data_IF_143907726817
#
_entry.id   IF_143907726817
#
_cell.length_a   1.000
_cell.length_b   1.000
_cell.length_c   1.000
_cell.angle_alpha   90.00
_cell.angle_beta   90.00
_cell.angle_gamma   90.00
#
_symmetry.space_group_name_H-M   'P 1'
#
loop_
_entity.id
_entity.type
_entity.pdbx_description
1 polymer ?
#
# COMPACT_ATOMS: atom_id res chain seq x y z
N UNK A 1 18.78 -12.53 0.11
CA UNK A 1 18.80 -11.55 -0.97
C UNK A 1 19.02 -10.28 -0.57
N UNK A 2 19.29 -9.22 -1.16
CA UNK A 2 20.02 -8.39 -0.35
C UNK A 2 19.02 -6.92 -0.17
N UNK A 3 19.04 -6.34 1.23
CA UNK A 3 17.59 -5.13 1.54
C UNK A 3 17.52 -3.84 0.59
N UNK A 4 16.39 -4.25 0.25
CA UNK A 4 16.23 -2.32 -0.06
C UNK A 4 16.07 -1.15 0.53
N UNK A 5 15.63 -1.61 1.44
CA UNK A 5 16.12 -0.20 3.09
C UNK A 5 17.04 -0.66 3.22
N UNK A 6 18.26 0.50 3.24
CA UNK A 6 19.12 1.19 3.98
C UNK A 6 18.73 0.97 5.74
N UNK A 7 19.57 0.36 6.74
CA UNK A 7 19.71 0.51 7.94
C UNK A 7 19.22 1.99 8.35
N UNK A 8 19.80 2.85 7.81
CA UNK A 8 19.27 3.86 8.23
C UNK A 8 17.80 4.44 8.26
N UNK A 9 17.45 4.16 7.07
CA UNK A 9 16.31 4.56 6.35
C UNK A 9 14.81 3.86 7.37
N UNK A 10 15.49 2.59 7.90
CA UNK A 10 14.56 1.41 8.44
C UNK A 10 14.20 1.61 9.96
N UNK A 11 15.69 2.25 10.59
CA UNK A 11 15.63 3.03 11.75
C UNK A 11 14.92 4.12 11.80
N UNK A 12 14.79 5.30 10.69
CA UNK A 12 13.84 6.26 10.37
C UNK A 12 12.69 5.97 10.75
N UNK A 13 12.45 4.98 9.46
CA UNK A 13 10.85 5.13 9.36
C UNK A 13 10.14 3.40 10.31
N UNK A 14 11.07 3.26 11.25
CA UNK A 14 10.61 2.24 12.57
C UNK A 14 10.37 3.42 13.69
N UNK A 15 11.56 4.56 13.73
CA UNK A 15 10.76 5.79 14.83
C UNK A 15 9.63 6.68 14.27
N UNK A 16 9.51 6.66 12.84
CA UNK A 16 8.06 7.38 12.42
C UNK A 16 6.67 6.15 12.74
N UNK A 17 6.65 5.19 12.59
CA UNK A 17 5.93 3.85 12.83
C UNK A 17 5.24 4.18 15.03
N UNK A 18 6.38 3.84 15.04
CA UNK A 18 6.32 3.91 16.82
C UNK A 18 6.01 5.14 17.16
N UNK A 19 5.88 6.04 16.47
CA UNK A 19 4.85 7.49 17.10
C UNK A 19 3.84 7.59 16.49
N UNK A 20 3.60 6.98 15.01
CA UNK A 20 2.58 7.37 14.34
C UNK A 20 1.30 6.50 14.42
N UNK A 21 1.63 5.08 14.28
CA UNK A 21 0.58 3.85 14.30
C UNK A 21 0.24 3.53 15.70
N UNK A 22 -1.16 3.96 15.05
CA UNK A 22 -2.80 3.47 16.46
C UNK A 22 -3.12 2.56 16.29
N UNK A 23 -3.38 1.90 15.62
CA UNK A 23 -4.41 0.90 15.02
C UNK A 23 -3.63 0.01 14.23
N UNK A 24 -3.88 -1.64 14.51
CA UNK A 24 -3.50 -2.01 12.94
C UNK A 24 -3.59 -1.81 11.73
N UNK A 25 -2.87 -2.17 11.06
CA UNK A 25 -3.01 -1.86 9.16
C UNK A 25 -2.89 -3.34 8.87
N UNK A 26 -3.69 -3.65 7.43
CA UNK A 26 -2.80 -4.33 6.86
C UNK A 26 -2.71 -4.32 5.25
N UNK A 27 -1.73 -4.41 4.90
CA UNK A 27 -1.10 -4.46 3.39
C UNK A 27 -1.31 -5.70 2.63
N UNK A 28 -2.23 -5.54 1.97
CA UNK A 28 -2.53 -6.72 1.05
C UNK A 28 -2.05 -6.44 -0.64
N UNK A 29 -1.04 -7.53 -0.41
CA UNK A 29 -0.50 -7.09 -1.96
C UNK A 29 -0.80 -8.63 -2.76
N UNK A 30 -1.46 -8.06 -3.97
CA UNK A 30 -1.48 -9.04 -5.10
C UNK A 30 0.08 -8.71 -6.49
N UNK A 31 0.51 -9.73 -6.58
CA UNK A 31 1.53 -10.35 -7.58
C UNK A 31 1.41 -11.30 -8.02
N UNK A 32 1.85 -11.55 -9.69
CA UNK A 32 1.83 -12.45 -10.19
C UNK A 32 2.50 -13.84 -9.58
N UNK A 33 1.73 -15.19 -9.89
CA UNK A 33 2.09 -16.56 -9.78
C UNK A 33 3.09 -16.98 -10.71
N UNK A 34 4.80 -16.39 -10.61
CA UNK A 34 5.43 -17.29 -11.96
C UNK A 34 4.93 -16.26 -12.78
N UNK A 35 5.58 -16.53 -14.51
CA UNK A 35 5.12 -15.60 -15.51
C UNK A 35 6.66 -15.72 -16.24
N UNK A 36 6.68 -15.19 -17.31
CA UNK A 36 8.02 -14.15 -17.55
C UNK A 36 8.21 -12.72 -17.28
N UNK A 37 9.77 -12.72 -17.08
CA UNK A 37 9.97 -11.52 -16.18
C UNK A 37 8.90 -10.08 -16.56
N UNK A 38 8.51 -9.83 -18.17
CA UNK A 38 7.84 -9.08 -18.55
C UNK A 38 6.23 -9.21 -18.41
N UNK A 39 5.83 -10.06 -17.60
CA UNK A 39 4.44 -10.15 -17.15
C UNK A 39 3.97 -9.43 -16.05
N UNK A 40 5.12 -9.47 -15.05
CA UNK A 40 5.28 -8.33 -13.80
C UNK A 40 6.67 -8.08 -13.52
N UNK A 41 7.11 -7.15 -14.37
CA UNK A 41 8.41 -6.82 -14.24
C UNK A 41 8.98 -6.43 -12.86
N UNK A 42 7.90 -5.28 -12.13
CA UNK A 42 8.10 -5.03 -10.22
C UNK A 42 7.55 -5.89 -9.33
N UNK A 43 6.98 -7.37 -9.80
CA UNK A 43 6.49 -7.82 -8.64
C UNK A 43 7.72 -8.21 -7.59
N UNK A 44 8.57 -8.36 -7.72
CA UNK A 44 9.87 -9.19 -6.57
C UNK A 44 10.05 -7.82 -6.17
N UNK A 45 10.39 -6.61 -6.52
CA UNK A 45 10.63 -5.90 -5.55
C UNK A 45 9.48 -5.05 -5.02
N UNK A 46 8.69 -4.94 -5.43
CA UNK A 46 7.17 -4.95 -4.81
C UNK A 46 7.08 -5.34 -3.44
N UNK A 47 6.98 -6.74 -3.41
CA UNK A 47 7.30 -7.80 -2.57
C UNK A 47 8.22 -7.63 -1.49
N UNK A 48 9.32 -7.56 -2.12
CA UNK A 48 10.39 -7.07 -1.15
C UNK A 48 10.01 -5.82 -0.24
N UNK A 49 9.80 -5.26 -0.76
CA UNK A 49 9.52 -3.57 0.17
C UNK A 49 8.37 -4.11 0.82
N UNK A 50 7.34 -4.43 0.67
CA UNK A 50 6.18 -4.61 1.24
C UNK A 50 6.52 -5.72 2.58
N UNK A 51 7.47 -6.73 2.41
CA UNK A 51 8.38 -7.71 3.40
C UNK A 51 8.70 -6.96 4.67
N UNK A 52 9.92 -5.91 4.14
CA UNK A 52 10.72 -4.91 4.64
C UNK A 52 10.06 -3.50 5.50
N UNK A 53 8.80 -3.10 4.92
CA UNK A 53 8.12 -2.30 5.72
C UNK A 53 7.13 -3.15 6.58
N UNK A 54 6.69 -4.28 6.51
CA UNK A 54 6.27 -4.85 7.55
C UNK A 54 7.18 -5.48 8.55
N UNK A 55 8.21 -5.51 7.89
CA UNK A 55 8.79 -6.22 9.16
C UNK A 55 9.22 -5.42 10.51
N UNK A 56 8.59 -3.69 10.02
CA UNK A 56 9.22 -2.44 11.02
C UNK A 56 8.28 -2.32 11.83
N UNK A 57 6.86 -3.03 12.07
CA UNK A 57 6.24 -2.21 13.08
C UNK A 57 5.42 -3.88 13.03
N UNK A 58 4.95 -4.08 14.57
CA UNK A 58 4.16 -5.34 14.88
C UNK A 58 2.62 -4.87 14.20
N UNK A 59 2.33 -3.28 14.14
CA UNK A 59 1.03 -3.10 13.41
C UNK A 59 0.63 -3.33 11.77
N UNK A 60 1.72 -3.39 11.56
CA UNK A 60 1.75 -3.42 9.83
C UNK A 60 1.49 -4.97 9.56
N UNK A 61 0.26 -5.56 9.19
CA UNK A 61 0.29 -7.10 8.66
C UNK A 61 0.43 -6.89 7.39
N UNK A 62 1.14 -8.20 6.68
CA UNK A 62 1.22 -8.18 5.08
C UNK A 62 0.86 -9.65 4.30
N UNK A 63 -0.64 -9.81 4.15
CA UNK A 63 -1.13 -10.71 3.24
C UNK A 63 -0.68 -10.74 1.57
N UNK A 64 0.45 -11.90 1.08
CA UNK A 64 0.57 -11.26 0.10
C UNK A 64 -0.40 -12.71 -0.44
N UNK A 65 -0.54 -12.16 -2.23
CA UNK A 65 -1.87 -12.65 -2.92
C UNK A 65 -0.46 -13.25 -4.20
N UNK A 66 -0.51 -14.31 -4.41
CA UNK A 66 0.08 -15.03 -5.73
C UNK A 66 -1.00 -15.40 -6.61
N UNK A 67 -1.39 -14.45 -7.49
CA UNK A 67 -2.42 -14.88 -8.44
C UNK A 67 -1.83 -15.56 -9.64
N UNK A 68 -2.43 -16.68 -10.71
CA UNK A 68 -1.63 -17.00 -11.45
C UNK A 68 -2.20 -16.43 -13.23
N UNK A 69 -2.97 -15.42 -12.95
CA UNK A 69 -3.85 -14.62 -14.20
C UNK A 69 -4.28 -13.53 -13.56
N UNK A 70 -5.01 -12.90 -14.69
CA UNK A 70 -6.11 -11.94 -14.43
C UNK A 70 -7.28 -12.11 -13.89
N UNK A 71 -7.63 -13.32 -14.99
CA UNK A 71 -8.92 -14.04 -14.27
C UNK A 71 -9.41 -14.82 -12.88
N UNK A 72 -8.26 -14.73 -12.29
CA UNK A 72 -8.59 -15.00 -10.93
C UNK A 72 -9.48 -14.70 -9.85
N UNK A 73 -9.88 -15.35 -9.04
CA UNK A 73 -11.07 -14.52 -8.24
C UNK A 73 -10.60 -13.65 -7.02
N UNK A 74 -9.58 -14.08 -6.52
CA UNK A 74 -9.50 -13.13 -5.51
C UNK A 74 -8.94 -11.68 -6.41
N UNK A 75 -8.32 -11.58 -7.48
CA UNK A 75 -8.34 -10.41 -8.23
C UNK A 75 -9.44 -9.33 -8.21
N UNK A 76 -10.96 -10.33 -8.75
CA UNK A 76 -12.34 -9.70 -8.56
C UNK A 76 -13.00 -8.78 -7.45
N UNK A 77 -12.45 -10.03 -6.40
CA UNK A 77 -12.97 -9.58 -4.95
C UNK A 77 -12.17 -8.55 -4.45
N UNK A 78 -11.25 -7.91 -5.10
CA UNK A 78 -11.04 -6.58 -4.23
C UNK A 78 -10.91 -5.98 -4.79
N UNK A 79 -11.70 -5.49 -6.51
CA UNK A 79 -11.50 -4.92 -7.44
C UNK A 79 -10.15 -4.25 -8.08
N UNK A 80 -8.76 -5.72 -8.18
CA UNK A 80 -7.56 -5.48 -8.46
C UNK A 80 -8.02 -5.57 -9.96
N UNK A 81 -7.48 -4.61 -10.67
CA UNK A 81 -7.36 -4.17 -12.67
C UNK A 81 -5.62 -4.71 -12.94
N UNK A 82 -4.94 -4.99 -12.16
CA UNK A 82 -3.50 -4.58 -12.18
C UNK A 82 -2.50 -5.59 -10.96
N UNK A 83 -1.01 -6.14 -11.56
CA UNK A 83 -0.76 -6.44 -10.78
C UNK A 83 1.01 -6.02 -11.06
N UNK A 84 2.17 -5.35 -10.11
CA UNK A 84 1.75 -5.62 -8.81
C UNK A 84 0.69 -4.74 -8.12
N UNK A 85 -0.40 -5.09 -7.52
CA UNK A 85 -1.49 -4.00 -6.62
C UNK A 85 -0.75 -4.26 -4.83
N UNK A 86 -0.68 -3.35 -4.32
CA UNK A 86 -0.73 -2.89 -3.08
C UNK A 86 -1.94 -2.41 -2.54
N UNK A 87 -2.95 -3.33 -1.56
CA UNK A 87 -4.07 -2.28 -1.07
C UNK A 87 -3.82 -2.45 0.50
N UNK A 88 -4.17 -0.66 0.89
CA UNK A 88 -4.36 -0.40 2.41
C UNK A 88 -5.49 -0.86 2.85
N UNK A 89 -5.67 -1.45 3.98
CA UNK A 89 -7.02 -1.67 5.40
C UNK A 89 -6.39 -1.11 6.05
N UNK A 90 -7.40 -1.08 6.99
CA UNK A 90 -8.15 -0.68 8.31
C UNK A 90 -8.36 -1.61 8.74
N UNK A 91 -7.67 -2.58 9.85
CA UNK A 91 -8.94 -3.15 10.61
C UNK A 91 -9.79 -4.58 10.05
N UNK A 92 -8.59 -4.82 8.78
CA UNK A 92 -8.89 -5.74 7.71
C UNK A 92 -10.10 -5.05 7.01
N UNK A 93 -10.55 -4.14 7.23
CA UNK A 93 -11.54 -3.69 5.98
C UNK A 93 -10.67 -2.72 4.56
N UNK A 94 -11.16 -3.06 3.70
CA UNK A 94 -10.65 -2.19 1.90
C UNK A 94 -10.91 -0.41 2.46
N UNK A 95 -10.33 0.47 3.09
CA UNK A 95 -9.40 1.48 3.05
C UNK A 95 -10.22 2.60 1.34
N UNK A 96 -10.40 1.86 0.81
CA UNK A 96 -10.21 2.20 -0.95
C UNK A 96 -8.97 2.56 -1.68
N UNK A 97 -7.85 3.11 -0.33
CA UNK A 97 -6.63 3.12 -1.45
C UNK A 97 -6.22 1.84 -2.26
N UNK A 98 -5.15 2.36 -3.37
CA UNK A 98 -4.64 1.15 -3.80
C UNK A 98 -3.13 1.47 -4.60
N UNK A 99 -2.50 1.14 -4.52
CA UNK A 99 -1.32 1.41 -5.21
C UNK A 99 -1.10 0.27 -5.91
N UNK A 100 -0.86 0.89 -7.88
CA UNK A 100 -0.27 -0.15 -8.99
C UNK A 100 0.72 0.06 -9.35
N UNK A 101 1.92 -0.72 -9.46
CA UNK A 101 3.09 -0.91 -9.48
C UNK A 101 3.92 -0.17 -8.28
N UNK A 102 5.48 0.13 -8.26
CA UNK A 102 6.30 -0.22 -7.18
C UNK A 102 6.31 0.84 -6.48
N UNK A 103 5.79 0.99 -5.20
CA UNK A 103 5.79 2.68 -4.69
C UNK A 103 7.55 2.63 -3.63
N UNK A 104 8.27 3.14 -5.25
CA UNK A 104 9.91 3.77 -4.52
C UNK A 104 9.88 5.09 -5.42
N UNK A 105 11.32 5.46 -4.71
CA UNK A 105 11.11 6.61 -5.17
C UNK A 105 10.86 8.09 -4.21
N UNK A 106 10.19 8.76 -4.87
CA UNK A 106 9.36 10.08 -3.80
C UNK A 106 7.91 9.19 -3.56
N UNK A 107 7.51 8.53 -4.07
CA UNK A 107 6.12 7.37 -3.62
C UNK A 107 6.26 6.74 -2.74
N UNK A 108 7.86 5.90 -2.04
CA UNK A 108 8.24 5.46 -1.23
C UNK A 108 7.54 6.29 0.38
N UNK A 109 7.72 7.22 0.02
CA UNK A 109 7.22 8.22 1.71
C UNK A 109 5.76 8.60 1.56
N UNK A 110 4.91 8.36 0.68
CA UNK A 110 3.59 8.74 0.37
C UNK A 110 3.12 6.92 1.09
N UNK A 111 3.74 5.83 0.85
CA UNK A 111 3.10 4.70 1.21
C UNK A 111 3.55 4.84 2.97
N UNK A 112 4.51 5.37 3.55
CA UNK A 112 5.16 5.26 4.81
C UNK A 112 4.07 6.17 5.45
N UNK A 113 3.64 7.68 4.86
CA UNK A 113 2.65 8.10 5.31
C UNK A 113 1.20 7.66 5.48
N UNK A 114 0.97 7.45 4.18
CA UNK A 114 -0.79 6.75 4.28
C UNK A 114 -0.88 5.56 4.72
N UNK A 115 0.32 4.67 5.68
CA UNK A 115 0.15 3.83 6.29
C UNK A 115 -0.24 4.73 7.69
N UNK A 116 0.58 5.37 7.89
CA UNK A 116 0.04 6.53 9.53
C UNK A 116 -0.95 6.71 9.69
N UNK A 117 -1.45 7.57 8.33
CA UNK A 117 -2.79 8.58 8.31
C UNK A 117 -3.73 6.95 8.72
N UNK A 118 -3.81 6.38 7.93
CA UNK A 118 -4.81 5.02 7.95
C UNK A 118 -5.46 4.30 9.13
N UNK A 119 -3.60 4.66 9.47
CA UNK A 119 -4.19 3.76 11.03
C UNK A 119 -4.05 5.12 12.12
N UNK A 120 -3.91 5.67 12.19
CA UNK A 120 -4.65 6.94 13.18
C UNK A 120 -5.89 6.92 12.53
N UNK A 121 -6.28 6.96 11.58
CA UNK A 121 -8.23 7.34 11.48
C UNK A 121 -8.04 8.85 11.36
N UNK A 122 -7.06 9.57 10.74
CA UNK A 122 -7.25 11.07 10.76
C UNK A 122 -6.21 11.48 9.40
N UNK A 123 -6.90 12.78 8.80
CA UNK A 123 -6.45 13.20 7.89
C UNK A 123 -6.02 14.68 8.45
N UNK A 124 -5.02 15.26 7.21
CA UNK A 124 -4.33 16.30 7.86
C UNK A 124 -5.36 17.65 7.24
N UNK A 125 -6.63 17.30 6.38
CA UNK A 125 -7.44 18.55 5.97
C UNK A 125 -8.32 19.15 6.93
N UNK A 126 -8.84 20.10 6.39
CA UNK A 126 -9.19 21.36 7.37
C UNK A 126 -10.56 20.65 7.96
N UNK A 127 -11.49 20.93 8.69
CA UNK A 127 -12.39 20.25 9.58
C UNK A 127 -13.71 20.65 8.30
N UNK A 128 -13.82 22.01 7.28
CA UNK A 128 -14.44 22.65 6.21
C UNK A 128 -14.76 21.85 4.91
N UNK A 129 -13.15 21.48 5.00
CA UNK A 129 -13.02 20.42 3.59
C UNK A 129 -13.32 18.69 4.26
N UNK A 130 -13.06 18.41 5.27
CA UNK A 130 -14.13 16.96 5.92
C UNK A 130 -14.99 17.56 5.37
N UNK A 131 -15.65 18.16 5.31
CA UNK A 131 -17.47 17.90 5.90
C UNK A 131 -17.68 18.14 4.18
N UNK A 132 -17.14 18.50 3.41
CA UNK A 132 -17.19 18.47 1.97
C UNK A 132 -16.84 17.08 1.08
N UNK A 133 -16.20 17.25 1.40
CA UNK A 133 -15.91 15.62 0.93
C UNK A 133 -16.52 13.96 1.87
N UNK A 134 -17.21 14.77 3.33
CA UNK A 134 -18.03 13.67 3.47
C UNK A 134 -19.56 13.76 2.73
N UNK A 135 -19.81 15.26 2.20
CA UNK A 135 -21.09 15.28 1.50
C UNK A 135 -21.04 14.31 0.29
N UNK A 136 -20.22 14.09 -0.27
CA UNK A 136 -20.12 13.43 -1.91
C UNK A 136 -20.90 11.74 -1.82
N UNK A 137 -22.26 12.21 -2.48
CA UNK A 137 -23.08 11.01 -2.26
C UNK A 137 -22.81 10.06 -3.82
N UNK A 138 -21.71 10.39 -4.93
CA UNK A 138 -21.54 9.26 -5.44
C UNK A 138 -20.35 8.81 -5.76
N UNK A 139 -20.25 7.66 -6.42
CA UNK A 139 -19.36 6.63 -6.01
C UNK A 139 -18.50 7.77 -6.83
N UNK A 140 -17.07 7.59 -6.63
CA UNK A 140 -15.84 8.60 -6.87
C UNK A 140 -14.87 7.56 -7.31
N UNK A 141 -14.19 7.12 -7.81
CA UNK A 141 -12.48 6.62 -8.60
C UNK A 141 -11.34 8.15 -8.95
N UNK A 142 -10.76 8.12 -8.05
CA UNK A 142 -9.41 8.90 -8.27
C UNK A 142 -8.36 7.91 -8.82
N UNK A 143 -8.16 8.49 -9.74
CA UNK A 143 -6.63 8.01 -10.58
C UNK A 143 -5.25 9.49 -10.60
N UNK A 144 -4.51 8.95 -9.61
CA UNK A 144 -3.51 9.74 -9.86
C UNK A 144 -2.23 8.53 -10.25
N UNK A 145 -1.60 9.49 -11.68
CA UNK A 145 -0.60 9.04 -12.48
C UNK A 145 1.05 9.74 -11.83
N UNK A 146 1.41 9.18 -11.79
CA UNK A 146 2.70 9.40 -11.19
C UNK A 146 3.65 8.76 -11.64
N UNK A 147 5.04 9.64 -11.41
CA UNK A 147 6.92 8.65 -12.11
C UNK A 147 7.83 8.53 -10.82
N UNK A 148 8.01 7.80 -10.62
CA UNK A 148 8.78 7.34 -9.33
C UNK A 148 10.41 8.83 -8.81
N UNK A 149 10.24 9.64 -10.30
CA UNK A 149 11.11 10.62 -10.85
C UNK A 149 10.80 11.41 -11.87
#
# INVERSE_FOLDING_TARGET
MAKLLSKKDATAIKGFFDQNLVEPVTMRLFVQDGGQPDDCMYCTETQQIAEEVSELSDKIKLAVHKVPGKEDAELKRYDVQRVPALILEKADADSGVRFYGIPSGYEFGTLIEDLADLSAGQTKLAPDIVKQVEAVQKDVTIKVFVTPT
#
